data_IF_617327693582
#
_entry.id   IF_617327693582
#
_cell.length_a   1.000
_cell.length_b   1.000
_cell.length_c   1.000
_cell.angle_alpha   90.00
_cell.angle_beta   90.00
_cell.angle_gamma   90.00
#
_symmetry.space_group_name_H-M   'P 1'
#
loop_
_entity.id
_entity.type
_entity.pdbx_description
1 polymer ?
#
# COMPACT_ATOMS: atom_id res chain seq x y z
N UNK A 1 -16.70 -10.94 -0.59
CA UNK A 1 -17.04 -11.60 -2.26
C UNK A 1 -15.85 -11.87 -2.55
N UNK A 2 -15.86 -12.60 -3.22
CA UNK A 2 -14.24 -13.37 -3.86
C UNK A 2 -13.68 -12.49 -4.98
N UNK A 3 -12.42 -12.03 -4.37
CA UNK A 3 -11.73 -11.65 -5.10
C UNK A 3 -11.52 -11.71 -6.97
N UNK A 4 -12.11 -11.30 -8.00
CA UNK A 4 -11.93 -11.80 -9.27
C UNK A 4 -10.73 -11.13 -10.20
N UNK A 5 -10.45 -11.64 -11.50
CA UNK A 5 -9.54 -11.00 -12.75
C UNK A 5 -9.87 -9.62 -13.00
N UNK A 6 -11.07 -9.43 -12.88
CA UNK A 6 -11.65 -7.95 -13.26
C UNK A 6 -11.09 -6.53 -12.60
N UNK A 7 -11.54 -7.03 -11.29
CA UNK A 7 -11.14 -6.50 -9.98
C UNK A 7 -9.30 -6.03 -9.87
N UNK A 8 -8.71 -7.06 -9.95
CA UNK A 8 -7.05 -6.69 -10.38
C UNK A 8 -7.26 -6.01 -11.32
N UNK A 9 -7.62 -6.30 -12.62
CA UNK A 9 -7.35 -5.27 -14.04
C UNK A 9 -8.05 -4.09 -13.57
N UNK A 10 -9.18 -3.71 -12.89
CA UNK A 10 -9.99 -2.39 -12.67
C UNK A 10 -8.96 -1.31 -11.59
N UNK A 11 -8.06 -2.10 -10.83
CA UNK A 11 -7.79 -1.78 -9.93
C UNK A 11 -6.02 -0.72 -10.34
N UNK A 12 -5.61 -1.88 -11.32
CA UNK A 12 -4.19 -1.45 -12.01
C UNK A 12 -4.27 -0.34 -12.99
N UNK A 13 -5.58 -0.56 -13.43
CA UNK A 13 -6.27 0.62 -14.42
C UNK A 13 -6.35 2.00 -13.71
N UNK A 14 -7.03 2.42 -12.99
CA UNK A 14 -7.61 3.26 -12.04
C UNK A 14 -6.37 3.45 -11.22
N UNK A 15 -5.74 3.62 -10.66
CA UNK A 15 -4.10 3.54 -10.40
C UNK A 15 -3.15 4.11 -10.91
N UNK A 16 -2.79 3.38 -12.13
CA UNK A 16 -1.97 3.97 -13.49
C UNK A 16 -2.74 5.40 -14.17
N UNK A 17 -4.34 5.48 -14.29
CA UNK A 17 -4.20 6.89 -14.79
C UNK A 17 -4.42 7.61 -13.60
N UNK A 18 -4.82 7.54 -12.03
CA UNK A 18 -4.57 8.30 -11.19
C UNK A 18 -3.13 9.13 -11.05
N UNK A 19 -1.80 8.21 -11.21
CA UNK A 19 -0.54 8.46 -10.84
C UNK A 19 -0.11 8.34 -12.23
N UNK A 20 -0.72 8.72 -13.05
CA UNK A 20 0.24 9.23 -14.73
C UNK A 20 1.42 8.21 -14.74
N UNK A 21 1.50 6.79 -14.69
CA UNK A 21 2.43 5.78 -14.37
C UNK A 21 2.21 4.59 -13.71
N UNK A 22 3.33 3.81 -14.27
CA UNK A 22 3.20 2.41 -13.13
C UNK A 22 2.69 2.24 -12.07
N UNK A 23 1.77 1.27 -11.68
CA UNK A 23 1.28 1.50 -10.52
C UNK A 23 2.52 0.41 -9.72
N UNK A 24 2.87 0.48 -8.19
CA UNK A 24 3.83 -0.17 -7.56
C UNK A 24 3.17 -1.44 -7.21
N UNK A 25 4.02 -2.22 -7.50
CA UNK A 25 3.32 -3.80 -7.55
C UNK A 25 2.78 -4.37 -5.99
N UNK A 26 3.59 -3.50 -4.96
CA UNK A 26 2.81 -3.87 -3.89
C UNK A 26 1.44 -3.01 -3.05
N UNK A 27 1.12 -2.22 -4.43
CA UNK A 27 0.12 -1.64 -4.30
C UNK A 27 -1.72 -2.37 -4.59
N UNK A 28 -1.13 -2.89 -5.23
CA UNK A 28 -2.43 -3.87 -6.37
C UNK A 28 -2.94 -4.56 -5.25
N UNK A 29 -2.65 -5.04 -4.12
CA UNK A 29 -3.35 -5.78 -3.06
C UNK A 29 -4.44 -4.77 -2.49
N UNK A 30 -3.75 -3.62 -2.19
CA UNK A 30 -4.21 -2.29 -1.51
C UNK A 30 -5.38 -1.92 -2.66
N UNK A 31 -5.36 -1.68 -3.59
CA UNK A 31 -6.36 -1.26 -4.58
C UNK A 31 -7.06 -2.07 -4.82
N UNK A 32 -6.92 -3.14 -5.12
CA UNK A 32 -7.92 -4.38 -5.48
C UNK A 32 -8.88 -4.84 -3.84
N UNK A 33 -8.83 -4.22 -2.70
CA UNK A 33 -9.42 -4.61 -1.46
C UNK A 33 -9.11 -5.32 -0.68
N UNK A 34 -7.97 -6.03 -1.35
CA UNK A 34 -7.46 -7.90 -0.85
C UNK A 34 -7.31 -8.04 0.85
N UNK A 35 -8.53 -8.29 1.77
CA UNK A 35 -8.34 -7.41 3.56
C UNK A 35 -7.69 -9.23 4.10
N UNK A 36 -7.81 -10.54 2.95
CA UNK A 36 -7.52 -12.14 3.72
C UNK A 36 -5.92 -12.14 3.18
N UNK A 37 -5.43 -13.10 4.05
CA UNK A 37 -4.38 -13.94 3.29
C UNK A 37 -4.68 -14.50 1.75
N UNK A 38 -5.66 -15.27 1.84
CA UNK A 38 -6.25 -16.24 0.30
C UNK A 38 -6.74 -15.19 -0.47
N UNK A 39 -6.69 -14.21 -0.60
CA UNK A 39 -7.53 -12.69 -1.59
C UNK A 39 -5.67 -12.52 -1.73
N UNK A 40 -4.82 -12.09 -1.13
CA UNK A 40 -3.32 -11.61 -1.37
C UNK A 40 -2.51 -12.86 -2.20
N UNK A 41 -2.78 -14.03 -1.70
CA UNK A 41 -1.95 -15.12 -2.64
C UNK A 41 -2.86 -15.03 -4.21
N UNK A 42 -4.22 -15.21 -3.99
CA UNK A 42 -5.03 -15.00 -5.45
C UNK A 42 -4.47 -13.59 -6.21
N UNK A 43 -3.90 -12.33 -5.60
CA UNK A 43 -3.52 -11.47 -5.99
C UNK A 43 -2.21 -11.76 -6.51
N UNK A 44 -1.64 -12.31 -5.64
CA UNK A 44 -0.05 -12.71 -6.07
C UNK A 44 0.25 -13.70 -7.18
N UNK A 45 -1.00 -14.44 -7.34
CA UNK A 45 -1.01 -15.89 -8.55
C UNK A 45 -1.41 -14.70 -9.47
N UNK A 46 -2.88 -14.34 -9.45
CA UNK A 46 -3.22 -13.31 -11.24
C UNK A 46 -2.24 -12.51 -11.81
N UNK A 47 -1.45 -11.60 -11.14
CA UNK A 47 -0.54 -10.89 -11.43
C UNK A 47 0.65 -11.59 -12.42
N UNK A 48 0.95 -12.71 -11.90
CA UNK A 48 1.57 -13.69 -12.69
C UNK A 48 0.48 -14.46 -13.65
N UNK A 49 -0.32 -14.86 -13.81
CA UNK A 49 -1.29 -14.72 -15.35
C UNK A 49 -1.28 -13.75 -16.23
N UNK A 50 -1.50 -12.91 -15.51
CA UNK A 50 -1.68 -11.75 -16.14
C UNK A 50 -0.39 -11.33 -16.81
N UNK A 51 0.48 -11.03 -16.26
CA UNK A 51 1.67 -11.14 -17.22
C UNK A 51 2.34 -12.17 -18.26
N UNK A 52 2.00 -13.69 -18.31
CA UNK A 52 2.29 -14.50 -19.01
C UNK A 52 1.24 -14.40 -20.08
N UNK A 53 -0.10 -14.13 -19.83
CA UNK A 53 -0.78 -13.55 -20.92
C UNK A 53 -0.89 -11.96 -21.28
N UNK A 54 0.23 -11.65 -21.19
CA UNK A 54 0.63 -10.11 -21.70
C UNK A 54 -0.22 -9.15 -21.89
N UNK A 55 -1.09 -9.23 -20.91
CA UNK A 55 -2.17 -8.22 -20.27
C UNK A 55 -1.63 -6.91 -19.49
N UNK A 56 -0.45 -7.73 -18.55
CA UNK A 56 0.33 -6.45 -18.08
C UNK A 56 1.72 -5.72 -18.31
N UNK A 57 2.39 -5.10 -18.58
CA UNK A 57 3.72 -4.78 -18.71
C UNK A 57 4.48 -4.73 -16.94
N UNK A 58 5.78 -4.99 -16.76
CA UNK A 58 6.55 -4.68 -15.98
C UNK A 58 7.06 -3.67 -15.94
N UNK A 59 7.22 -2.86 -15.07
CA UNK A 59 8.32 -1.58 -15.43
C UNK A 59 9.50 -1.86 -14.12
N UNK A 60 10.89 -2.03 -14.11
CA UNK A 60 11.48 -1.18 -13.79
C UNK A 60 12.16 0.34 -13.58
N UNK A 61 11.75 0.66 -12.64
CA UNK A 61 12.85 2.14 -12.93
C UNK A 61 13.40 2.52 -11.67
N UNK A 62 14.59 3.08 -11.67
CA UNK A 62 15.22 3.75 -9.99
C UNK A 62 15.13 2.55 -8.68
N UNK A 63 15.03 1.16 -8.92
CA UNK A 63 14.99 0.15 -7.63
C UNK A 63 13.11 -0.04 -7.71
N UNK A 64 12.64 1.06 -8.10
CA UNK A 64 11.14 0.51 -8.19
C UNK A 64 10.50 -0.46 -8.89
N UNK A 65 9.67 -1.11 -9.35
CA UNK A 65 9.03 -2.17 -9.94
C UNK A 65 6.95 -1.96 -9.79
N UNK A 66 6.78 -1.52 -10.98
CA UNK A 66 5.66 -1.08 -11.00
C UNK A 66 4.66 -2.01 -12.41
N UNK A 67 3.51 -1.97 -12.76
CA UNK A 67 2.55 -2.42 -13.25
C UNK A 67 1.54 -1.41 -14.73
N UNK A 68 1.53 -1.99 -15.25
CA UNK A 68 0.43 -1.17 -16.07
C UNK A 68 -0.24 -1.79 -16.84
N UNK A 69 -1.55 -1.88 -17.35
CA UNK A 69 -1.68 -2.77 -18.43
C UNK A 69 -1.79 -2.39 -19.78
N UNK A 70 -1.43 -3.36 -20.24
CA UNK A 70 -1.11 -3.28 -21.85
C UNK A 70 -2.47 -2.95 -22.81
N UNK A 71 -2.54 -2.52 -24.29
CA UNK A 71 -3.83 -2.31 -24.96
C UNK A 71 -4.54 -3.73 -24.56
N UNK A 72 -3.89 -5.00 -24.94
CA UNK A 72 -4.70 -6.54 -24.50
C UNK A 72 -5.29 -6.48 -23.36
N UNK A 73 -4.64 -6.27 -22.21
CA UNK A 73 -5.51 -5.77 -21.00
C UNK A 73 -6.26 -4.97 -20.89
N UNK A 74 -6.26 -3.66 -21.26
CA UNK A 74 -7.35 -2.55 -21.23
C UNK A 74 -8.36 -3.36 -22.49
N UNK A 75 -8.41 -4.15 -23.42
CA UNK A 75 -9.41 -4.62 -23.96
C UNK A 75 -9.79 -5.87 -23.68
N UNK A 76 -9.14 -6.25 -22.59
CA UNK A 76 -9.88 -7.70 -21.86
C UNK A 76 -10.60 -6.89 -20.54
N UNK A 77 -10.39 -5.93 -19.88
CA UNK A 77 -11.05 -5.39 -19.19
C UNK A 77 -12.24 -4.47 -19.67
N UNK A 78 -12.25 -4.45 -20.97
CA UNK A 78 -13.83 -3.64 -21.31
C UNK A 78 -14.61 -4.87 -21.66
N UNK A 79 -13.98 -5.74 -22.24
CA UNK A 79 -15.06 -7.24 -22.43
C UNK A 79 -15.90 -7.46 -21.20
N UNK A 80 -14.57 -7.83 -20.16
CA UNK A 80 -15.18 -8.62 -18.66
C UNK A 80 -16.14 -7.34 -18.08
N UNK A 81 -16.11 -6.22 -18.63
CA UNK A 81 -17.18 -4.87 -18.79
C UNK A 81 -18.46 -5.12 -19.31
N UNK A 82 -18.40 -5.74 -20.16
CA UNK A 82 -19.76 -5.63 -21.24
C UNK A 82 -20.22 -6.59 -20.64
N UNK A 83 -19.58 -8.15 -20.58
CA UNK A 83 -20.15 -9.38 -20.06
C UNK A 83 -21.37 -9.30 -18.85
N UNK A 84 -20.66 -8.01 -18.21
CA UNK A 84 -21.56 -7.80 -17.15
C UNK A 84 -22.71 -7.14 -17.02
N UNK A 85 -22.91 -6.51 -18.33
CA UNK A 85 -24.04 -5.41 -18.89
C UNK A 85 -24.91 -6.08 -20.02
N UNK A 86 -25.42 -7.44 -19.69
CA UNK A 86 -26.39 -8.36 -20.70
C UNK A 86 -27.54 -7.99 -19.49
N UNK A 87 -28.50 -7.33 -19.78
CA UNK A 87 -29.43 -7.00 -19.88
C UNK A 87 -30.14 -7.83 -21.45
N UNK A 88 -30.61 -8.80 -21.63
CA UNK A 88 -31.84 -9.41 -22.48
C UNK A 88 -32.21 -7.86 -23.14
N UNK A 89 -31.82 -8.34 -24.16
CA UNK A 89 -32.67 -7.06 -25.48
C UNK A 89 -33.71 -6.69 -24.88
N UNK A 90 -34.58 -5.53 -25.11
CA UNK A 90 -35.42 -5.12 -25.16
C UNK A 90 -35.73 -3.98 -26.02
N UNK A 91 -35.74 -3.91 -27.38
CA UNK A 91 -36.00 -2.69 -28.27
C UNK A 91 -37.11 -2.18 -27.62
N UNK A 92 -37.37 -0.76 -27.53
CA UNK A 92 -38.01 0.27 -26.89
C UNK A 92 -37.79 1.58 -27.11
N UNK A 93 -38.25 1.97 -28.27
CA UNK A 93 -37.87 3.54 -28.94
C UNK A 93 -37.55 5.02 -27.80
N UNK A 94 -37.08 5.96 -28.49
CA UNK A 94 -36.53 7.05 -27.46
C UNK A 94 -37.33 7.93 -27.49
N UNK A 95 -37.80 8.56 -25.97
CA UNK A 95 -38.38 9.59 -25.75
C UNK A 95 -37.84 10.39 -25.04
N UNK A 96 -37.74 11.97 -25.82
CA UNK A 96 -37.46 12.98 -25.58
C UNK A 96 -37.69 13.76 -24.18
N UNK A 97 -36.31 14.25 -23.65
CA UNK A 97 -36.59 15.76 -22.31
C UNK A 97 -37.69 15.90 -23.15
N UNK A 98 -38.48 16.56 -22.30
CA UNK A 98 -38.20 18.20 -21.63
C UNK A 98 -37.35 18.24 -20.05
N UNK A 99 -36.53 18.76 -19.50
CA UNK A 99 -36.58 20.21 -19.27
C UNK A 99 -37.55 20.51 -18.26
N UNK A 100 -37.01 20.77 -16.83
CA UNK A 100 -36.99 21.96 -15.85
C UNK A 100 -36.12 21.39 -14.77
N UNK A 101 -35.85 22.55 -14.69
CA UNK A 101 -35.34 23.46 -13.21
C UNK A 101 -34.34 24.80 -13.38
N UNK A 102 -35.25 25.55 -13.26
CA UNK A 102 -34.91 26.67 -12.88
C UNK A 102 -34.12 27.63 -11.76
N UNK A 103 -33.28 28.06 -11.86
CA UNK A 103 -32.40 28.96 -11.26
C UNK A 103 -33.04 29.37 -9.96
N UNK A 104 -32.59 28.64 -8.43
CA UNK A 104 -32.31 30.26 -7.45
C UNK A 104 -31.33 30.20 -6.66
N UNK A 105 -30.75 31.47 -6.85
CA UNK A 105 -29.78 31.73 -5.60
C UNK A 105 -29.44 32.42 -4.56
N UNK A 106 -28.69 32.76 -3.27
CA UNK A 106 -28.57 33.83 -3.08
C UNK A 106 -29.28 33.66 -1.75
N UNK A 107 -28.74 34.11 -0.17
CA UNK A 107 -28.48 34.64 0.58
C UNK A 107 -27.94 34.25 1.89
N UNK A 108 -26.63 33.99 2.78
CA UNK A 108 -26.13 35.01 3.21
C UNK A 108 -26.29 35.35 4.79
N UNK A 109 -25.52 35.22 5.71
CA UNK A 109 -24.85 35.70 6.53
C UNK A 109 -26.47 35.03 8.41
N UNK A 110 -25.91 35.02 9.04
CA UNK A 110 -24.16 35.49 9.69
C UNK A 110 -24.27 34.60 11.29
N UNK A 111 -23.20 34.75 11.63
CA UNK A 111 -23.06 34.63 13.62
C UNK A 111 -23.46 33.82 13.99
N UNK A 112 -22.91 33.25 15.13
CA UNK A 112 -21.08 33.53 15.64
C UNK A 112 -21.23 32.54 16.93
N UNK A 113 -20.49 32.26 17.40
CA UNK A 113 -20.19 31.75 18.97
C UNK A 113 -18.80 30.39 18.75
N UNK A 114 -17.68 30.44 19.05
CA UNK A 114 -16.59 30.05 20.03
C UNK A 114 -15.88 29.53 20.05
N UNK A 115 -15.06 28.45 20.49
CA UNK A 115 -14.24 27.35 20.46
C UNK A 115 -14.44 26.17 22.16
N UNK A 116 -14.45 25.33 21.73
CA UNK A 116 -14.16 24.28 22.94
C UNK A 116 -12.98 23.42 22.61
N UNK A 117 -11.88 23.74 23.17
CA UNK A 117 -10.44 23.21 23.71
C UNK A 117 -10.96 21.95 24.84
N UNK A 118 -10.33 20.71 24.21
CA UNK A 118 -10.53 19.37 25.22
C UNK A 118 -9.55 19.69 26.17
N UNK A 119 -9.54 19.02 27.32
CA UNK A 119 -8.57 19.18 28.99
C UNK A 119 -7.16 18.39 28.49
N UNK A 120 -6.35 19.51 29.37
CA UNK A 120 -5.05 18.25 30.06
C UNK A 120 -5.27 17.61 31.44
N UNK A 121 -4.67 16.47 31.28
CA UNK A 121 -4.37 15.95 32.79
C UNK A 121 -2.73 16.40 33.19
N UNK A 122 -2.47 17.50 34.14
CA UNK A 122 -1.82 17.48 35.24
C UNK A 122 -1.02 16.03 35.90
N UNK A 123 0.29 15.70 35.49
CA UNK A 123 1.18 15.47 37.29
C UNK A 123 0.79 14.64 38.59
N UNK A 124 1.48 13.63 38.59
CA UNK A 124 2.29 12.70 39.78
C UNK A 124 1.13 11.81 39.96
N UNK A 125 1.93 10.49 39.79
CA UNK A 125 1.35 9.38 40.81
C UNK A 125 2.99 8.53 40.83
N UNK A 126 4.01 9.10 41.65
CA UNK A 126 5.43 7.92 41.98
C UNK A 126 4.94 6.90 42.54
N UNK A 127 4.70 5.78 41.88
CA UNK A 127 5.45 4.04 42.73
C UNK A 127 6.18 3.30 42.02
N UNK A 128 7.40 3.62 42.94
CA UNK A 128 8.35 2.58 42.85
C UNK A 128 7.84 1.28 42.93
N UNK A 129 8.00 0.67 41.76
CA UNK A 129 7.59 -0.79 41.96
C UNK A 129 8.99 -1.42 42.01
N UNK A 130 9.39 -1.84 43.22
CA UNK A 130 10.33 -2.56 43.59
C UNK A 130 10.75 -3.94 42.73
N UNK A 131 11.76 -3.69 41.71
CA UNK A 131 12.31 -4.82 41.05
C UNK A 131 12.50 -5.92 41.55
N UNK A 132 11.71 -7.48 41.11
CA UNK A 132 12.18 -8.11 41.96
C UNK A 132 13.50 -9.05 40.88
N UNK A 133 14.33 -10.13 41.51
CA UNK A 133 15.06 -10.34 40.44
C UNK A 133 14.49 -11.53 39.07
N UNK A 134 15.60 -11.10 37.68
CA UNK A 134 14.98 -12.06 37.04
C UNK A 134 14.63 -13.36 36.83
N UNK A 135 13.60 -14.05 37.08
CA UNK A 135 13.21 -15.51 37.12
C UNK A 135 13.77 -15.89 36.02
N UNK A 136 14.90 -17.48 36.74
CA UNK A 136 15.70 -18.15 36.13
C UNK A 136 15.29 -18.16 34.39
N UNK A 137 16.60 -18.16 33.46
CA UNK A 137 16.04 -18.44 32.16
C UNK A 137 15.47 -19.82 31.94
N UNK A 138 13.71 -20.00 31.73
CA UNK A 138 13.66 -21.14 31.09
C UNK A 138 13.58 -20.94 29.37
N UNK A 139 13.84 -21.80 28.95
CA UNK A 139 14.20 -22.01 27.40
C UNK A 139 13.79 -20.58 26.75
N UNK A 140 14.51 -19.69 25.87
CA UNK A 140 14.17 -18.58 25.59
C UNK A 140 12.60 -19.28 24.30
N UNK A 141 11.67 -19.12 24.22
CA UNK A 141 10.72 -19.03 23.11
C UNK A 141 11.55 -19.22 21.81
N UNK A 142 11.40 -20.89 21.46
CA UNK A 142 11.95 -20.91 19.81
C UNK A 142 12.04 -19.54 19.05
N UNK A 143 13.05 -18.89 18.67
CA UNK A 143 12.93 -17.18 18.02
C UNK A 143 12.45 -18.14 16.48
N UNK A 144 10.91 -17.82 16.36
CA UNK A 144 10.55 -18.73 15.46
C UNK A 144 11.15 -18.71 14.61
N UNK A 145 12.04 -20.12 13.77
CA UNK A 145 12.81 -20.69 12.75
C UNK A 145 12.18 -19.60 11.85
N UNK A 146 13.01 -18.84 11.34
CA UNK A 146 12.30 -17.66 10.36
C UNK A 146 12.31 -19.49 9.24
N UNK A 147 11.28 -19.23 8.54
CA UNK A 147 10.67 -20.26 7.52
C UNK A 147 12.16 -20.43 6.24
N UNK A 148 12.63 -21.68 6.24
CA UNK A 148 14.19 -21.68 5.48
C UNK A 148 13.58 -21.24 3.97
N UNK A 149 12.64 -21.42 3.28
CA UNK A 149 11.25 -21.10 1.95
C UNK A 149 11.58 -19.49 2.04
N UNK A 150 11.69 -18.39 3.08
CA UNK A 150 11.08 -17.04 3.28
C UNK A 150 12.95 -16.82 3.51
N UNK A 151 14.12 -16.93 3.74
CA UNK A 151 14.93 -16.61 3.79
C UNK A 151 15.44 -15.76 2.61
N UNK A 152 15.46 -16.32 1.44
CA UNK A 152 15.87 -15.33 0.26
C UNK A 152 15.33 -14.44 -0.22
N UNK A 153 13.65 -14.40 0.69
CA UNK A 153 13.11 -13.28 0.42
C UNK A 153 13.22 -12.37 1.36
N UNK A 154 13.58 -12.55 2.80
CA UNK A 154 14.12 -11.83 3.93
C UNK A 154 15.38 -11.03 3.10
N UNK A 155 16.17 -11.73 3.00
CA UNK A 155 17.38 -11.23 2.62
C UNK A 155 17.65 -10.26 1.03
N UNK A 156 16.33 -10.96 0.31
CA UNK A 156 16.37 -9.85 -0.84
C UNK A 156 15.31 -8.11 -0.16
N UNK A 157 14.45 -8.37 0.99
CA UNK A 157 13.98 -7.23 1.49
C UNK A 157 15.12 -6.62 2.44
N UNK A 158 15.80 -7.25 2.71
CA UNK A 158 17.22 -6.53 3.54
C UNK A 158 17.99 -5.82 2.56
N UNK A 159 18.31 -5.92 1.54
CA UNK A 159 19.22 -5.77 0.38
C UNK A 159 18.54 -4.46 0.24
N UNK A 160 17.25 -4.29 -0.50
CA UNK A 160 15.85 -3.38 -0.95
C UNK A 160 16.09 -2.48 0.11
N UNK A 161 16.18 -2.93 1.57
CA UNK A 161 15.76 -1.75 2.83
C UNK A 161 17.45 -0.92 2.62
N UNK A 162 18.61 -1.48 2.65
CA UNK A 162 19.79 -1.21 2.78
C UNK A 162 20.14 -0.05 1.24
N UNK A 163 19.43 -0.31 0.62
CA UNK A 163 19.59 0.08 -1.02
C UNK A 163 18.76 1.90 -0.32
N UNK A 164 17.42 1.70 -0.08
CA UNK A 164 16.82 3.13 0.45
C UNK A 164 17.02 3.88 1.63
N UNK A 165 18.30 2.82 2.53
CA UNK A 165 18.51 4.11 3.41
C UNK A 165 20.16 4.86 3.37
N UNK A 166 21.18 4.18 2.39
CA UNK A 166 21.61 4.73 1.16
C UNK A 166 21.53 5.52 0.55
N UNK A 167 20.08 5.66 -0.40
CA UNK A 167 18.90 7.22 -1.04
C UNK A 167 19.11 8.01 0.25
N UNK A 168 18.12 7.73 0.98
CA UNK A 168 18.22 8.72 1.99
C UNK A 168 18.94 9.41 2.96
N UNK A 169 19.94 8.55 3.32
CA UNK A 169 21.23 9.68 4.10
C UNK A 169 21.69 10.21 2.88
N UNK A 170 22.29 9.73 1.57
CA UNK A 170 22.92 10.72 0.75
C UNK A 170 21.93 12.31 0.47
N UNK A 171 20.56 11.72 0.50
CA UNK A 171 19.37 12.74 0.28
C UNK A 171 19.41 13.76 1.49
N UNK A 172 19.96 12.98 2.64
CA UNK A 172 19.67 13.96 3.68
C UNK A 172 21.00 14.77 4.16
N UNK A 173 21.95 14.19 3.49
CA UNK A 173 23.69 14.70 3.65
C UNK A 173 23.76 16.20 2.68
N UNK A 174 23.46 15.92 1.57
CA UNK A 174 23.61 16.96 0.28
C UNK A 174 22.52 17.95 0.70
N UNK A 175 20.87 17.73 1.46
CA UNK A 175 20.21 18.83 2.30
C UNK A 175 20.66 19.12 3.50
N UNK A 176 22.21 19.09 3.76
CA UNK A 176 22.86 19.39 5.20
C UNK A 176 22.13 18.86 6.32
N UNK A 177 21.25 17.90 6.35
CA UNK A 177 20.49 17.78 7.39
C UNK A 177 21.06 16.66 8.18
N UNK A 178 21.94 17.29 9.06
CA UNK A 178 23.01 16.25 10.07
C UNK A 178 22.25 15.50 10.84
N UNK A 179 20.86 15.93 11.53
CA UNK A 179 20.30 15.05 12.42
C UNK A 179 19.66 14.01 11.91
N UNK A 180 19.15 14.12 10.25
CA UNK A 180 18.71 12.90 9.74
C UNK A 180 19.97 12.12 9.20
N UNK A 181 20.58 12.87 8.50
CA UNK A 181 22.39 11.18 8.40
C UNK A 181 22.54 10.58 9.93
N UNK A 182 22.82 11.19 10.57
CA UNK A 182 22.97 10.78 12.07
C UNK A 182 21.86 9.74 12.42
N UNK A 183 20.65 9.88 12.83
CA UNK A 183 19.80 8.93 12.84
C UNK A 183 19.62 7.67 11.51
N UNK A 184 20.04 8.04 10.45
CA UNK A 184 20.07 7.10 9.50
C UNK A 184 20.80 6.11 9.44
N UNK A 185 22.28 6.93 10.00
CA UNK A 185 23.93 6.06 10.02
C UNK A 185 23.53 5.10 11.84
N UNK A 186 22.78 5.53 12.59
CA UNK A 186 22.48 4.77 13.93
C UNK A 186 21.68 3.60 13.77
N UNK A 187 20.97 3.64 12.35
CA UNK A 187 19.78 2.93 12.50
C UNK A 187 20.40 1.20 11.54
N UNK A 188 21.11 2.04 10.61
CA UNK A 188 21.96 1.39 9.76
C UNK A 188 22.97 0.45 10.65
N UNK A 189 23.24 0.95 11.56
CA UNK A 189 24.17 0.44 12.50
C UNK A 189 23.59 -0.99 13.25
N UNK A 190 22.22 -0.58 13.70
CA UNK A 190 21.62 -1.84 14.44
C UNK A 190 21.36 -2.62 13.53
N UNK A 191 20.86 -2.78 12.35
CA UNK A 191 20.31 -3.58 11.37
C UNK A 191 21.30 -4.48 11.33
N UNK A 192 22.79 -3.74 11.28
CA UNK A 192 24.11 -4.69 10.19
C UNK A 192 24.70 -5.90 12.01
N UNK A 193 24.04 -5.16 13.14
CA UNK A 193 24.70 -5.41 14.27
C UNK A 193 23.78 -6.84 14.43
N UNK A 194 21.90 -6.66 14.21
CA UNK A 194 21.30 -7.97 14.48
C UNK A 194 21.49 -8.87 13.05
N UNK A 195 21.68 -8.19 12.03
CA UNK A 195 22.06 -9.44 11.18
C UNK A 195 23.53 -9.91 10.91
N UNK A 196 24.61 -9.58 11.46
CA UNK A 196 25.39 -10.04 11.42
C UNK A 196 25.11 -11.44 12.14
N UNK A 197 25.58 -12.65 11.96
CA UNK A 197 25.53 -13.53 12.68
C UNK A 197 26.68 -13.42 13.67
N UNK A 198 26.59 -14.41 15.17
CA UNK A 198 27.79 -14.18 15.53
C UNK A 198 28.26 -15.54 15.73
N UNK A 199 29.52 -15.24 14.77
CA UNK A 199 30.95 -16.24 14.69
C UNK A 199 31.07 -17.00 15.87
#
# INVERSE_FOLDING_TARGET
MALDRRTVLAAIAAETADRAGPMPVWLVEVAANAKTKAERDFVATELISLRQAQLIDCHRQNGASGVSLTEAGRAELRELNQSKRQPSAFHGEPISAPSYLHFDTSSLHSDTGSPQSPPMPDALGERQVKAAPPPDSGPLPDLERLDPDLQPRLYALMMQLGQVLVEDLALATEARDLRRAKRLDDLARRVLRHTRRPS
#
